data_IF_542563233643
#
_entry.id   IF_542563233643
#
_cell.length_a   1.000
_cell.length_b   1.000
_cell.length_c   1.000
_cell.angle_alpha   90.00
_cell.angle_beta   90.00
_cell.angle_gamma   90.00
#
_symmetry.space_group_name_H-M   'P 1'
#
loop_
_entity.id
_entity.type
_entity.pdbx_description
1 polymer ?
#
# COMPACT_ATOMS: atom_id res chain seq x y z
N UNK A 1 -10.32 -5.33 -15.98
CA UNK A 1 -10.46 -5.10 -14.63
C UNK A 1 -9.32 -5.42 -13.90
N UNK A 2 -8.80 -5.01 -13.26
CA UNK A 2 -7.74 -5.89 -12.73
C UNK A 2 -8.77 -6.56 -11.38
N UNK A 3 -8.10 -7.48 -11.25
CA UNK A 3 -9.07 -8.71 -10.23
C UNK A 3 -8.29 -8.64 -8.44
N UNK A 4 -8.81 -8.63 -7.14
CA UNK A 4 -8.32 -8.97 -6.15
C UNK A 4 -6.98 -8.60 -5.57
N UNK A 5 -6.25 -10.14 -6.75
CA UNK A 5 -4.57 -10.49 -6.69
C UNK A 5 -3.92 -9.50 -7.33
N UNK A 6 -4.14 -8.85 -8.72
CA UNK A 6 -3.56 -7.90 -9.29
C UNK A 6 -3.04 -6.56 -7.95
N UNK A 7 -3.72 -6.21 -7.29
CA UNK A 7 -3.87 -5.51 -6.11
C UNK A 7 -3.29 -5.37 -5.06
N UNK A 8 -3.23 -6.80 -4.78
CA UNK A 8 -2.19 -7.29 -3.75
C UNK A 8 -0.74 -6.79 -3.36
N UNK A 9 -0.01 -5.91 -2.41
CA UNK A 9 0.54 -5.90 -1.91
C UNK A 9 1.56 -7.15 -1.49
N UNK A 10 2.89 -6.93 -1.96
CA UNK A 10 3.87 -8.13 -1.48
C UNK A 10 4.79 -7.44 -0.90
N UNK A 11 5.05 -8.69 0.42
CA UNK A 11 6.21 -8.48 1.45
C UNK A 11 7.74 -8.71 0.19
N UNK A 12 8.46 -8.32 1.69
CA UNK A 12 10.40 -8.30 1.08
C UNK A 12 10.47 -9.86 0.40
N UNK A 13 10.10 -10.91 0.49
CA UNK A 13 9.45 -11.99 0.36
C UNK A 13 8.83 -12.71 -1.06
N UNK A 14 8.32 -11.62 -1.77
CA UNK A 14 7.15 -11.63 -2.78
C UNK A 14 5.92 -13.04 -1.93
N UNK A 15 5.88 -12.16 -0.89
CA UNK A 15 4.41 -13.28 -0.94
C UNK A 15 3.47 -11.95 -0.74
N UNK A 16 1.92 -12.41 -0.87
CA UNK A 16 1.07 -11.51 -0.90
C UNK A 16 0.71 -11.01 0.53
N UNK A 17 0.14 -10.18 0.45
CA UNK A 17 0.09 -9.42 2.13
C UNK A 17 -1.87 -9.56 2.65
N UNK A 18 -2.27 -9.49 1.96
CA UNK A 18 -3.50 -9.21 2.30
C UNK A 18 -4.53 -10.29 2.99
N UNK A 19 -4.47 -11.50 2.05
CA UNK A 19 -5.04 -12.67 3.27
C UNK A 19 -4.27 -13.21 4.49
N UNK A 20 -3.29 -12.87 4.57
CA UNK A 20 -2.30 -13.03 6.04
C UNK A 20 -2.73 -11.96 7.07
N UNK A 21 -2.60 -11.03 6.39
CA UNK A 21 -2.78 -9.37 6.90
C UNK A 21 -4.52 -9.32 7.78
N UNK A 22 -5.38 -10.12 6.78
CA UNK A 22 -6.80 -10.37 7.82
C UNK A 22 -6.21 -11.64 8.55
N UNK A 23 -5.70 -12.43 8.42
CA UNK A 23 -5.65 -13.45 9.19
C UNK A 23 -4.90 -12.97 10.92
N UNK A 24 -4.04 -11.97 10.91
CA UNK A 24 -3.08 -11.73 11.78
C UNK A 24 -4.10 -10.85 12.33
N UNK A 25 -4.75 -9.75 12.03
CA UNK A 25 -4.84 -8.40 12.23
C UNK A 25 -6.44 -8.33 12.65
N UNK A 26 -7.11 -9.56 11.98
CA UNK A 26 -8.44 -9.82 12.13
C UNK A 26 -9.18 -8.58 10.59
N UNK A 27 -10.72 -8.41 10.57
CA UNK A 27 -11.24 -8.25 9.16
C UNK A 27 -11.01 -6.70 9.48
N UNK A 28 -10.74 -5.89 8.36
CA UNK A 28 -11.25 -4.17 8.93
C UNK A 28 -13.12 -3.62 8.76
N UNK A 29 -13.02 -2.31 10.00
CA UNK A 29 -14.12 -1.86 9.82
C UNK A 29 -14.15 -0.74 8.51
N UNK A 30 -14.93 0.21 8.62
CA UNK A 30 -15.24 0.86 7.24
C UNK A 30 -13.97 2.24 7.91
N UNK A 31 -13.54 2.87 7.24
CA UNK A 31 -12.38 3.65 7.39
C UNK A 31 -11.12 3.30 7.75
N UNK A 32 -10.88 2.15 8.22
CA UNK A 32 -9.51 1.11 8.26
C UNK A 32 -9.02 1.01 7.31
N UNK A 33 -7.68 0.81 7.32
CA UNK A 33 -6.63 0.10 6.75
C UNK A 33 -5.54 -0.42 7.09
N UNK A 34 -4.78 -1.42 5.88
CA UNK A 34 -3.35 -2.32 6.96
C UNK A 34 -2.59 -1.16 6.38
N UNK A 35 -1.52 -0.54 7.00
CA UNK A 35 -0.76 0.75 7.19
C UNK A 35 0.77 -0.32 8.13
N UNK A 36 1.73 0.16 7.28
CA UNK A 36 3.45 0.07 7.87
C UNK A 36 3.23 0.64 8.85
N UNK A 37 3.47 0.39 10.04
CA UNK A 37 4.75 1.08 11.02
C UNK A 37 5.63 0.43 11.18
N UNK A 38 6.98 1.05 10.94
CA UNK A 38 6.71 2.70 10.68
C UNK A 38 6.63 2.53 9.78
N UNK A 39 6.15 4.12 8.81
CA UNK A 39 6.04 4.09 7.09
C UNK A 39 7.66 3.61 6.51
N UNK A 40 7.15 2.99 5.20
CA UNK A 40 8.05 2.83 4.18
C UNK A 40 9.12 4.02 3.98
N UNK A 41 8.31 4.80 3.81
CA UNK A 41 9.31 6.23 3.37
C UNK A 41 9.94 6.43 4.99
N UNK A 42 9.68 5.95 5.97
CA UNK A 42 10.67 6.39 6.90
C UNK A 42 11.40 5.32 7.26
N UNK A 43 11.86 4.47 6.77
CA UNK A 43 12.47 3.55 6.83
C UNK A 43 12.02 2.26 7.64
N UNK A 44 10.87 1.87 7.44
CA UNK A 44 9.98 0.80 7.52
C UNK A 44 10.33 0.14 6.90
N UNK A 45 10.30 -1.57 7.40
CA UNK A 45 10.41 -2.42 6.05
C UNK A 45 8.90 -3.39 5.83
N UNK A 46 9.05 -3.55 4.88
CA UNK A 46 7.41 -3.65 4.15
C UNK A 46 6.99 -5.45 4.78
N UNK A 47 6.99 -5.64 5.97
CA UNK A 47 6.78 -6.85 6.78
C UNK A 47 5.56 -7.28 7.00
N UNK A 48 5.08 -8.51 7.59
CA UNK A 48 3.84 -8.51 8.07
C UNK A 48 3.83 -8.45 9.33
N UNK A 49 4.98 -8.67 10.02
CA UNK A 49 5.03 -8.04 11.49
C UNK A 49 4.99 -6.37 11.48
N UNK A 50 5.36 -5.54 10.25
CA UNK A 50 5.01 -4.34 10.58
C UNK A 50 3.82 -3.78 10.30
N UNK A 51 3.02 -4.72 9.76
CA UNK A 51 1.41 -4.00 9.21
C UNK A 51 0.68 -3.93 10.65
N UNK A 52 -0.11 -2.99 10.73
CA UNK A 52 -1.04 -2.82 11.93
C UNK A 52 -2.48 -2.07 11.14
N UNK A 53 -3.55 -2.59 12.09
CA UNK A 53 -4.90 -2.22 11.68
C UNK A 53 -4.56 -0.34 12.20
N UNK A 54 -4.86 0.18 11.40
CA UNK A 54 -4.79 2.28 11.48
C UNK A 54 -6.29 2.41 10.77
N UNK A 55 -6.28 4.13 11.53
CA UNK A 55 -7.38 4.75 10.66
C UNK A 55 -6.89 5.27 9.33
N UNK A 56 -7.40 4.95 8.02
CA UNK A 56 -7.09 4.89 6.75
C UNK A 56 -6.85 6.59 6.51
N UNK A 57 -7.88 7.70 6.90
CA UNK A 57 -7.29 8.86 6.92
C UNK A 57 -6.46 9.74 7.54
N UNK A 58 -6.27 9.05 8.55
CA UNK A 58 -4.95 10.16 9.76
C UNK A 58 -3.23 9.03 8.33
N UNK A 59 -3.36 8.02 8.27
CA UNK A 59 -2.35 7.71 7.99
C UNK A 59 -2.29 7.58 6.66
N UNK A 60 -3.33 7.89 5.26
CA UNK A 60 -3.03 8.07 3.94
C UNK A 60 -2.41 9.61 4.51
N UNK A 61 -3.04 10.96 5.45
CA UNK A 61 -2.61 12.34 5.54
C UNK A 61 -1.37 12.34 5.89
N UNK A 62 -0.73 11.04 6.26
CA UNK A 62 1.10 11.41 6.52
C UNK A 62 1.72 11.11 5.79
N UNK A 63 1.21 9.80 4.92
CA UNK A 63 1.76 9.78 3.31
C UNK A 63 1.88 10.40 2.82
N UNK A 64 0.53 11.13 2.24
CA UNK A 64 0.89 12.25 1.73
C UNK A 64 1.64 13.63 1.52
N UNK A 65 2.65 13.51 2.74
CA UNK A 65 3.53 14.53 3.86
C UNK A 65 4.78 13.96 3.16
N UNK A 66 4.72 12.39 3.01
CA UNK A 66 6.16 12.46 3.57
C UNK A 66 6.48 11.35 2.10
N UNK A 67 6.00 10.92 1.11
CA UNK A 67 6.32 10.69 0.15
C UNK A 67 6.10 11.65 -1.43
N UNK A 68 6.59 11.46 -2.06
CA UNK A 68 6.47 12.05 -3.47
C UNK A 68 5.61 10.98 -4.37
N UNK A 69 4.89 11.63 -4.78
CA UNK A 69 4.07 11.14 -6.37
C UNK A 69 3.96 10.75 -7.63
N UNK A 70 4.01 10.27 -8.13
CA UNK A 70 4.38 9.97 -9.53
C UNK A 70 2.76 9.88 -10.16
N UNK A 71 2.34 10.78 -11.43
CA UNK A 71 1.16 10.16 -12.55
C UNK A 71 1.75 9.14 -13.53
N UNK A 72 1.25 8.51 -13.48
CA UNK A 72 1.61 7.36 -14.89
C UNK A 72 0.23 7.00 -15.69
N UNK A 73 0.60 7.19 -16.92
CA UNK A 73 -0.87 6.72 -17.61
C UNK A 73 -0.30 5.39 -17.95
N UNK A 74 -1.82 4.50 -18.03
CA UNK A 74 -2.18 3.37 -18.15
C UNK A 74 -2.78 2.74 -19.66
N UNK A 75 -2.31 2.38 -20.36
CA UNK A 75 -2.74 1.77 -21.74
C UNK A 75 -3.22 0.34 -21.30
N UNK A 76 -4.20 -0.29 -22.31
CA UNK A 76 -5.03 -1.02 -22.49
C UNK A 76 -4.03 -2.25 -22.25
N UNK A 77 -2.93 -2.43 -22.64
CA UNK A 77 -1.89 -3.18 -22.91
C UNK A 77 -0.94 -3.64 -21.72
N UNK A 78 -1.28 -3.06 -20.36
CA UNK A 78 -0.45 -2.94 -19.27
C UNK A 78 0.86 -2.09 -19.43
N UNK A 79 1.47 -1.81 -20.25
CA UNK A 79 2.30 -0.96 -20.21
C UNK A 79 1.82 0.93 -18.94
N UNK A 80 2.75 0.83 -18.84
CA UNK A 80 2.76 2.22 -17.27
C UNK A 80 3.49 3.00 -18.48
N UNK A 81 3.62 4.46 -18.74
CA UNK A 81 4.37 5.33 -18.93
C UNK A 81 4.11 6.62 -17.76
N UNK A 82 5.54 6.59 -17.59
CA UNK A 82 5.93 8.21 -16.24
C UNK A 82 5.01 9.40 -17.42
N UNK A 83 4.19 10.10 -16.65
CA UNK A 83 3.57 11.19 -17.19
C UNK A 83 4.57 12.85 -16.43
N UNK A 84 4.11 12.49 -14.84
CA UNK A 84 5.14 13.33 -14.17
C UNK A 84 5.51 13.05 -13.13
N UNK A 85 6.40 13.75 -12.70
CA UNK A 85 6.73 12.96 -10.77
C UNK A 85 6.52 14.47 -10.30
N UNK A 86 6.31 14.77 -9.07
CA UNK A 86 6.22 15.28 -7.97
C UNK A 86 6.71 15.45 -7.37
N UNK A 87 7.80 16.20 -6.81
CA UNK A 87 8.88 15.80 -5.97
C UNK A 87 9.16 17.77 -5.24
#
# INVERSE_FOLDING_TARGET
MLDAEDIDAYDKDDRRLFSRARKKLGPLEIGECYGFQPLLSLGGENTIENLKKVEAIEHLGILCQTQDFSLYEYSSYGTRALVRSFS
#
